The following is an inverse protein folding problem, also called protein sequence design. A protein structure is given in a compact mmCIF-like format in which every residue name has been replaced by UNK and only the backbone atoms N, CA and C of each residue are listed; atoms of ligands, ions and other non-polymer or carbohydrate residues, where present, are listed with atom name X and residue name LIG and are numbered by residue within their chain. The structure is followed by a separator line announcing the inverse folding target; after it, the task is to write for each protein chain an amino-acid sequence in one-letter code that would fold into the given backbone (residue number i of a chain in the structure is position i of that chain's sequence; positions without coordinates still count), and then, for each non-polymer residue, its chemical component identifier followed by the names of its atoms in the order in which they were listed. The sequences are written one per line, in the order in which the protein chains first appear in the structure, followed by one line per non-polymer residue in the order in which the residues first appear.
data_IF_578742460100
#
_entry.id   IF_578742460100
#
_cell.length_a   1.000
_cell.length_b   1.000
_cell.length_c   1.000
_cell.angle_alpha   90.00
_cell.angle_beta   90.00
_cell.angle_gamma   90.00
#
_symmetry.space_group_name_H-M   'P 1'
#
loop_
_entity.id
_entity.type
_entity.pdbx_description
1 polymer ?
#
# COMPACT_ATOMS: atom_id res chain seq x y z
N UNK A 1 -2.77 7.37 -2.00
CA UNK A 1 -4.24 6.68 -0.79
C UNK A 1 -3.35 5.45 -0.88
N UNK A 2 -3.58 4.58 0.56
CA UNK A 2 -3.02 3.74 1.55
C UNK A 2 -2.99 2.28 1.14
N UNK A 3 -3.90 1.97 0.40
CA UNK A 3 -3.94 0.77 0.39
C UNK A 3 -2.62 -0.22 -0.81
N UNK A 4 -2.43 0.88 -2.00
CA UNK A 4 -1.41 0.42 -3.09
C UNK A 4 -0.61 1.01 -2.87
N UNK A 5 0.32 0.87 -1.62
CA UNK A 5 1.53 1.32 -1.43
C UNK A 5 2.83 0.05 -1.82
N UNK A 6 3.85 -0.54 -2.11
CA UNK A 6 4.16 -1.39 -1.13
C UNK A 6 4.73 -1.45 0.01
N UNK A 7 4.66 -2.54 0.92
CA UNK A 7 5.02 -2.59 2.17
C UNK A 7 5.99 -2.07 2.38
N UNK A 8 6.16 -0.78 2.98
CA UNK A 8 7.75 -0.13 3.92
C UNK A 8 7.93 -0.55 5.28
N UNK A 9 8.88 -1.37 5.11
CA UNK A 9 9.31 -1.76 6.41
C UNK A 9 9.96 -0.47 7.51
N UNK A 10 10.72 0.39 6.78
CA UNK A 10 10.65 1.55 7.22
C UNK A 10 12.17 1.41 8.01
N UNK A 11 12.72 2.14 9.46
CA UNK A 11 13.78 1.88 9.90
C UNK A 11 13.35 2.01 11.60
N UNK A 12 14.66 1.41 11.67
CA UNK A 12 15.03 1.40 13.31
C UNK A 12 15.45 0.15 14.02
N UNK A 13 15.06 0.13 15.11
CA UNK A 13 15.63 -1.30 15.80
C UNK A 13 14.70 -2.31 16.23
N UNK A 14 13.74 -1.91 16.08
CA UNK A 14 11.65 -2.89 16.81
C UNK A 14 12.14 -3.45 15.68
N UNK A 15 11.38 -5.05 15.87
CA UNK A 15 10.63 -5.91 14.60
C UNK A 15 9.33 -6.33 15.46
N UNK A 16 8.69 -5.07 14.74
CA UNK A 16 7.41 -5.17 15.24
C UNK A 16 6.28 -5.94 13.94
N UNK A 17 5.88 -7.11 13.85
CA UNK A 17 4.70 -8.03 13.30
C UNK A 17 3.58 -6.60 12.93
N UNK A 18 3.59 -6.33 11.68
CA UNK A 18 2.53 -5.74 11.22
C UNK A 18 1.75 -6.21 9.98
N UNK A 19 0.76 -5.77 9.41
CA UNK A 19 0.38 -6.50 8.30
C UNK A 19 -0.15 -5.37 7.29
N UNK A 20 0.04 -5.98 5.73
CA UNK A 20 -0.34 -4.88 4.86
C UNK A 20 -0.66 -5.53 3.77
N UNK A 21 -1.85 -4.60 2.75
CA UNK A 21 -2.40 -5.08 1.42
C UNK A 21 -1.52 -4.98 0.44
N UNK A 22 -1.82 -6.82 -0.23
CA UNK A 22 -1.62 -6.86 -1.23
C UNK A 22 -2.53 -6.97 -2.15
N UNK A 23 -2.53 -5.34 -3.53
CA UNK A 23 -3.85 -5.48 -4.38
C UNK A 23 -3.40 -6.12 -5.57
N UNK A 24 -2.63 -7.15 -5.77
CA UNK A 24 -2.70 -7.36 -6.56
C UNK A 24 -3.44 -8.84 -6.65
N UNK A 25 -3.50 -9.21 -5.30
CA UNK A 25 -3.88 -10.56 -4.42
C UNK A 25 -5.54 -10.27 -4.02
N UNK A 26 -5.94 -9.34 -3.79
CA UNK A 26 -6.48 -8.64 -2.73
C UNK A 26 -6.41 -9.46 -1.57
N UNK A 27 -5.27 -9.68 -0.64
CA UNK A 27 -4.94 -10.11 0.32
C UNK A 27 -4.05 -9.28 1.71
N UNK A 28 -4.50 -9.53 2.60
CA UNK A 28 -3.14 -8.63 3.69
C UNK A 28 -1.91 -10.03 3.90
N UNK A 29 -1.00 -9.75 4.10
CA UNK A 29 0.30 -10.54 4.83
C UNK A 29 0.86 -9.82 5.43
N UNK A 30 1.99 -10.03 6.40
CA UNK A 30 2.39 -9.91 7.38
C UNK A 30 3.91 -9.16 6.52
N UNK A 31 4.69 -8.04 7.73
CA UNK A 31 5.45 -7.40 7.19
C UNK A 31 6.07 -7.27 8.25
N UNK A 32 7.70 -7.39 8.48
CA UNK A 32 8.57 -6.44 9.70
C UNK A 32 8.18 -5.01 9.76
N UNK A 33 8.02 -4.33 10.63
CA UNK A 33 8.10 -2.77 10.76
C UNK A 33 9.15 -2.66 11.94
N UNK A 34 10.12 -1.76 11.40
CA UNK A 34 11.24 -1.42 12.26
C UNK A 34 10.89 -0.13 13.26
N UNK A 35 9.46 0.50 13.08
CA UNK A 35 9.04 1.15 13.94
C UNK A 35 9.28 2.56 13.72
N UNK A 36 9.70 2.97 12.69
CA UNK A 36 10.17 4.40 12.35
C UNK A 36 9.77 4.79 10.50
N UNK A 37 9.25 5.66 9.88
CA UNK A 37 9.36 5.89 8.83
C UNK A 37 8.64 4.86 7.91
N UNK A 38 7.84 4.40 7.82
CA UNK A 38 6.88 2.92 7.47
C UNK A 38 6.33 4.28 6.46
N UNK A 39 5.15 3.45 5.61
CA UNK A 39 4.20 4.19 5.12
C UNK A 39 2.39 3.63 6.10
N UNK A 40 1.70 4.12 5.58
CA UNK A 40 0.49 4.25 5.73
C UNK A 40 -0.37 2.48 5.39
N UNK A 41 0.31 1.64 4.40
CA UNK A 41 -0.28 0.41 4.30
C UNK A 41 0.54 -0.83 5.79
N UNK A 42 0.51 0.12 6.57
CA UNK A 42 0.88 -0.66 7.92
C UNK A 42 0.38 -1.22 8.62
N UNK A 43 -1.07 -1.76 9.52
CA UNK A 43 -2.09 -2.14 9.93
C UNK A 43 -1.27 -3.03 11.09
N UNK A 44 -2.30 -3.25 12.05
CA UNK A 44 -1.73 -4.10 13.46
C UNK A 44 -2.45 -5.48 13.36
N UNK A 45 -3.75 -5.46 12.81
CA UNK A 45 -4.29 -6.79 12.56
C UNK A 45 -5.11 -6.99 11.43
N UNK A 46 -5.41 -7.90 11.01
CA UNK A 46 -5.45 -8.44 9.56
C UNK A 46 -6.76 -7.90 9.61
N UNK A 47 -7.66 -7.93 10.44
CA UNK A 47 -8.74 -7.28 9.82
C UNK A 47 -9.52 -6.21 9.73
N UNK A 48 -8.37 -5.38 10.35
CA UNK A 48 -8.24 -3.74 9.93
C UNK A 48 -7.70 -3.42 9.04
N UNK A 49 -6.73 -4.36 7.79
CA UNK A 49 -6.16 -4.53 6.76
C UNK A 49 -7.35 -4.49 5.58
N UNK A 50 -8.04 -5.66 6.51
CA UNK A 50 -8.91 -6.27 5.12
C UNK A 50 -10.28 -5.17 4.99
N UNK A 51 -10.65 -4.56 6.20
CA UNK A 51 -11.89 -3.83 6.44
C UNK A 51 -11.12 -2.42 5.89
N UNK A 52 -10.25 -2.23 5.53
CA UNK A 52 -9.86 -0.59 5.07
C UNK A 52 -9.57 -1.11 3.46
N UNK A 53 -9.02 -1.83 3.06
CA UNK A 53 -7.99 -2.15 1.91
C UNK A 53 -9.01 -3.50 0.82
N UNK A 54 -9.86 -4.36 1.21
CA UNK A 54 -10.02 -5.41 0.65
C UNK A 54 -11.05 -5.58 0.21
N UNK A 55 -11.62 -5.81 -1.15
CA UNK A 55 -12.86 -5.90 -2.09
C UNK A 55 -13.64 -7.74 -1.66
N UNK A 56 -14.71 -7.53 -2.07
CA UNK A 56 -15.53 -8.71 -2.15
C UNK A 56 -14.78 -9.69 -2.62
N UNK A 57 -14.72 -11.32 -2.59
CA UNK A 57 -13.82 -11.49 -3.55
C UNK A 57 -14.36 -11.68 -5.34
N UNK A 58 -15.64 -12.16 -5.31
CA UNK A 58 -16.01 -12.02 -6.20
C UNK A 58 -16.15 -11.08 -7.49
N UNK A 59 -16.18 -9.80 -6.54
CA UNK A 59 -15.99 -8.50 -7.18
C UNK A 59 -14.80 -8.54 -7.38
N UNK A 60 -13.57 -8.75 -6.73
CA UNK A 60 -12.46 -8.58 -7.53
C UNK A 60 -11.88 -9.58 -8.11
N UNK A 61 -11.90 -10.83 -8.82
CA UNK A 61 -12.24 -11.47 -9.70
C UNK A 61 -12.46 -11.00 -10.96
N UNK A 62 -13.10 -10.14 -10.50
CA UNK A 62 -14.51 -10.16 -11.88
C UNK A 62 -13.43 -8.84 -12.42
N UNK A 63 -13.42 -8.04 -11.95
CA UNK A 63 -12.74 -6.66 -12.23
C UNK A 63 -11.01 -6.12 -11.50
N UNK A 64 -10.51 -7.60 -11.30
CA UNK A 64 -9.01 -7.41 -11.36
C UNK A 64 -8.22 -6.69 -11.84
N UNK A 65 -8.38 -7.03 -13.52
CA UNK A 65 -7.41 -5.95 -14.43
C UNK A 65 -7.97 -4.25 -14.19
N UNK A 66 -8.79 -4.02 -14.31
CA UNK A 66 -9.44 -2.85 -13.85
C UNK A 66 -8.95 -2.55 -13.00
N UNK A 67 -9.22 -2.61 -11.69
CA UNK A 67 -8.45 -2.01 -10.42
C UNK A 67 -7.50 -2.10 -10.48
N UNK A 68 -6.35 -3.01 -11.53
CA UNK A 68 -4.80 -3.09 -11.66
C UNK A 68 -4.32 -2.10 -12.46
N UNK A 69 -5.19 -1.49 -13.66
CA UNK A 69 -4.88 -0.98 -14.91
C UNK A 69 -5.25 0.45 -13.91
N UNK A 70 -6.51 1.04 -13.38
CA UNK A 70 -6.72 2.22 -12.28
C UNK A 70 -5.60 2.51 -11.34
N UNK A 71 -4.93 1.36 -10.76
CA UNK A 71 -4.10 1.37 -9.62
C UNK A 71 -2.12 2.08 -10.01
N UNK A 72 -2.23 1.57 -11.73
CA UNK A 72 -1.02 2.01 -12.53
C UNK A 72 -1.30 3.28 -12.96
N UNK A 73 -2.33 3.85 -13.63
CA UNK A 73 -2.79 4.93 -13.91
C UNK A 73 -2.70 6.03 -12.74
N UNK A 74 -3.07 5.62 -11.69
CA UNK A 74 -2.71 6.51 -10.51
C UNK A 74 -1.15 6.55 -10.35
N UNK A 75 -0.53 5.64 -10.18
CA UNK A 75 0.75 5.82 -9.54
C UNK A 75 1.68 6.79 -10.78
N UNK A 76 1.49 6.15 -12.20
CA UNK A 76 2.11 6.99 -13.43
C UNK A 76 1.84 8.40 -12.94
N UNK A 77 0.57 9.30 -12.65
CA UNK A 77 0.49 10.32 -12.54
C UNK A 77 0.72 10.86 -11.38
N UNK A 78 1.19 10.03 -10.39
CA UNK A 78 1.33 10.42 -9.07
C UNK A 78 3.09 10.60 -8.84
N UNK A 79 4.00 10.15 -9.63
CA UNK A 79 5.50 10.19 -10.67
C UNK A 79 5.62 11.52 -11.00
N UNK A 80 5.09 11.78 -12.33
CA UNK A 80 4.46 13.11 -12.39
C UNK A 80 4.56 13.63 -12.41
N UNK A 81 3.70 13.97 -11.39
CA UNK A 81 3.56 15.43 -10.30
C UNK A 81 4.55 15.24 -9.40
N UNK A 82 5.58 14.32 -8.88
CA UNK A 82 6.69 14.79 -8.08
C UNK A 82 7.88 15.24 -8.99
N UNK A 83 7.89 14.89 -10.12
CA UNK A 83 8.58 15.53 -10.98
C UNK A 83 8.66 16.75 -11.60
N UNK A 84 7.36 16.96 -11.62
CA UNK A 84 7.09 18.54 -11.75
C UNK A 84 7.29 19.36 -10.81
N UNK A 85 6.91 18.81 -9.76
CA UNK A 85 7.75 19.91 -8.47
C UNK A 85 8.59 20.32 -8.43
N UNK A 86 8.80 21.55 -8.23
CA UNK A 86 10.66 21.89 -8.14
C UNK A 86 11.20 21.42 -6.91
N UNK A 87 12.29 21.20 -7.16
CA UNK A 87 12.96 21.07 -5.74
C UNK A 87 13.57 21.82 -5.08
N UNK A 88 12.74 22.31 -4.42
CA UNK A 88 12.68 23.54 -3.14
C UNK A 88 14.34 22.33 -2.18
N UNK A 89 15.83 22.57 -2.88
CA UNK A 89 16.65 22.57 -1.82
C UNK A 89 16.29 23.84 -1.05
N UNK A 90 16.82 23.09 0.55
CA UNK A 90 17.19 23.76 1.27
C UNK A 90 18.71 25.07 1.07
#
# INVERSE_FOLDING_TARGET
GRCWHKPNPGSGSRNLTRWYYDYEQNQCYFLVYHGKNGNRNNFLYREECINTCGYPTDYFEEKKKEIQDLIRVYKERKEEEKERKPRTQP
#
